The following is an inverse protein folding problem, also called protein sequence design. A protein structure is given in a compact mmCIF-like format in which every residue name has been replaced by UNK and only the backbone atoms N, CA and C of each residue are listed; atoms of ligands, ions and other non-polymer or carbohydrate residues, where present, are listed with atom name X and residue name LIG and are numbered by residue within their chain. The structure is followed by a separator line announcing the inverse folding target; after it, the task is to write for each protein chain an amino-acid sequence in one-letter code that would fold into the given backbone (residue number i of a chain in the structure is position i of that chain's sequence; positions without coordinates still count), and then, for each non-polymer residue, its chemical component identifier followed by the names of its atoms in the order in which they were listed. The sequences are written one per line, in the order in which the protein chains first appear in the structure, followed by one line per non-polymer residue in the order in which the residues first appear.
data_IF_958539084005
#
_entry.id   IF_958539084005
#
_cell.length_a   1.000
_cell.length_b   1.000
_cell.length_c   1.000
_cell.angle_alpha   90.00
_cell.angle_beta   90.00
_cell.angle_gamma   90.00
#
_symmetry.space_group_name_H-M   'P 1'
#
loop_
_entity.id
_entity.type
_entity.pdbx_description
1 polymer ?
#
# COMPACT_ATOMS: atom_id res chain seq x y z
N UNK A 1 12.79 28.47 -28.42
CA UNK A 1 13.74 28.46 -26.87
C UNK A 1 13.79 27.23 -26.95
N UNK A 2 15.35 26.77 -26.77
CA UNK A 2 16.33 26.03 -26.34
C UNK A 2 17.05 26.05 -25.24
N UNK A 3 17.21 25.40 -24.47
CA UNK A 3 17.75 24.85 -23.23
C UNK A 3 19.07 24.19 -23.27
N UNK A 4 20.05 24.57 -23.05
CA UNK A 4 21.66 23.15 -23.23
C UNK A 4 21.88 22.67 -22.01
N UNK A 5 22.79 22.06 -21.85
CA UNK A 5 24.38 21.63 -21.91
C UNK A 5 23.97 20.92 -20.45
N UNK A 6 23.80 19.56 -20.30
CA UNK A 6 24.36 18.49 -19.72
C UNK A 6 26.12 18.41 -19.88
N UNK A 7 26.59 18.97 -18.81
CA UNK A 7 28.11 17.93 -18.41
C UNK A 7 27.47 17.04 -17.58
N UNK A 8 28.29 15.77 -17.24
CA UNK A 8 29.72 15.34 -17.85
C UNK A 8 30.33 14.45 -16.41
N UNK A 9 30.95 13.64 -17.37
CA UNK A 9 32.08 12.83 -16.44
C UNK A 9 31.96 10.98 -16.86
N UNK A 10 32.47 10.87 -17.90
CA UNK A 10 33.75 10.55 -17.85
C UNK A 10 34.22 8.75 -16.92
N UNK A 11 33.59 8.14 -17.93
CA UNK A 11 33.93 6.60 -17.38
C UNK A 11 35.63 6.24 -17.85
N UNK A 12 36.79 6.57 -16.77
CA UNK A 12 38.13 5.96 -17.27
C UNK A 12 38.18 4.25 -16.85
N UNK A 13 38.19 3.63 -17.79
CA UNK A 13 38.46 2.92 -17.41
C UNK A 13 40.50 2.91 -16.90
N UNK A 14 40.91 2.09 -16.13
CA UNK A 14 41.99 1.40 -15.67
C UNK A 14 42.20 0.08 -15.10
N UNK A 15 43.08 -0.39 -15.84
CA UNK A 15 43.38 -2.15 -15.61
C UNK A 15 44.45 -2.26 -14.61
N UNK A 16 44.01 -3.58 -14.42
CA UNK A 16 45.19 -4.12 -13.79
C UNK A 16 46.52 -3.60 -13.41
N UNK A 17 47.05 -4.06 -12.54
CA UNK A 17 48.30 -4.18 -11.42
C UNK A 17 47.94 -5.13 -10.08
N UNK A 18 48.67 -5.79 -10.01
CA UNK A 18 49.05 -6.58 -8.85
C UNK A 18 48.47 -7.80 -8.02
N UNK A 19 49.61 -8.60 -8.74
CA UNK A 19 49.54 -10.46 -7.54
C UNK A 19 50.32 -9.98 -6.37
N UNK A 20 50.11 -10.85 -5.59
CA UNK A 20 50.68 -11.22 -4.54
C UNK A 20 51.17 -10.56 -3.19
N UNK A 21 50.60 -10.87 -1.88
CA UNK A 21 50.91 -11.04 -0.80
C UNK A 21 50.04 -11.29 0.38
N UNK A 22 50.55 -12.54 1.19
CA UNK A 22 50.75 -12.80 2.57
C UNK A 22 48.90 -13.36 2.53
N UNK A 23 48.70 -14.88 2.99
CA UNK A 23 48.54 -15.85 3.76
C UNK A 23 47.59 -14.91 5.08
N UNK A 24 46.59 -15.15 5.28
CA UNK A 24 45.47 -14.54 6.45
C UNK A 24 45.53 -15.74 7.44
N UNK A 25 46.66 -15.68 8.43
CA UNK A 25 46.33 -16.07 9.78
C UNK A 25 44.85 -15.85 10.20
N UNK A 26 43.96 -16.83 10.36
CA UNK A 26 43.26 -16.04 11.01
C UNK A 26 43.24 -15.74 12.08
N UNK A 27 43.19 -14.17 12.13
CA UNK A 27 43.18 -13.63 13.65
C UNK A 27 42.04 -13.97 14.69
N UNK A 28 42.28 -13.79 15.59
CA UNK A 28 41.32 -14.32 16.81
C UNK A 28 39.78 -13.64 16.46
N UNK A 29 38.37 -14.55 15.89
CA UNK A 29 37.86 -14.04 16.03
C UNK A 29 36.89 -13.15 16.56
N UNK A 30 36.66 -11.71 16.60
CA UNK A 30 36.28 -10.62 17.25
C UNK A 30 34.63 -11.27 16.72
N UNK A 31 33.92 -10.98 18.08
CA UNK A 31 32.30 -11.14 17.95
C UNK A 31 31.93 -9.75 17.39
N UNK A 32 31.39 -10.06 16.64
CA UNK A 32 30.50 -9.10 15.39
C UNK A 32 29.87 -8.43 16.22
N UNK A 33 29.65 -6.64 16.46
CA UNK A 33 28.57 -6.57 17.68
C UNK A 33 27.32 -7.03 16.12
N UNK A 34 26.53 -7.65 17.68
CA UNK A 34 25.15 -7.80 16.86
C UNK A 34 24.51 -6.77 16.10
N UNK A 35 24.14 -6.76 15.00
CA UNK A 35 23.79 -6.12 13.92
C UNK A 35 22.49 -5.95 14.07
N UNK A 36 22.22 -4.39 14.31
CA UNK A 36 20.65 -3.89 14.72
C UNK A 36 19.44 -4.68 13.89
N UNK A 37 18.83 -5.11 14.52
CA UNK A 37 17.70 -5.78 14.16
C UNK A 37 17.11 -5.00 12.98
N UNK A 38 17.08 -5.29 11.63
CA UNK A 38 15.64 -4.49 10.55
C UNK A 38 14.74 -4.06 11.59
N UNK A 39 14.17 -2.89 11.69
CA UNK A 39 12.31 -2.73 11.69
C UNK A 39 11.92 -4.44 11.09
N UNK A 40 11.13 -4.67 11.50
CA UNK A 40 10.50 -5.37 11.18
C UNK A 40 9.35 -5.02 10.00
N UNK A 41 9.35 -5.64 9.04
CA UNK A 41 8.66 -5.14 7.66
C UNK A 41 6.35 -5.35 8.09
N UNK A 42 6.58 -3.53 8.17
CA UNK A 42 5.20 -3.41 8.62
C UNK A 42 4.13 -4.34 8.09
N UNK A 43 3.46 -5.54 8.91
CA UNK A 43 2.76 -6.48 8.72
C UNK A 43 1.32 -5.91 7.86
N UNK A 44 0.80 -6.31 6.45
CA UNK A 44 -0.27 -5.79 6.22
C UNK A 44 -1.30 -6.38 7.16
N UNK A 45 -2.13 -5.15 7.67
CA UNK A 45 -3.09 -5.38 8.25
C UNK A 45 -4.52 -6.10 8.09
N UNK A 46 -4.70 -7.03 8.97
CA UNK A 46 -5.34 -7.94 8.82
C UNK A 46 -6.99 -7.43 8.27
N UNK A 47 -8.64 -7.60 7.78
CA UNK A 47 -9.38 -6.63 7.62
C UNK A 47 -10.15 -6.28 8.86
N UNK A 48 -9.87 -7.21 9.68
CA UNK A 48 -10.43 -7.13 11.33
C UNK A 48 -9.86 -6.05 11.68
N UNK A 49 -8.59 -5.51 11.76
CA UNK A 49 -7.74 -4.71 12.31
C UNK A 49 -8.24 -3.08 11.70
N UNK A 50 -8.39 -3.57 10.20
CA UNK A 50 -8.95 -2.26 9.58
C UNK A 50 -10.10 -1.95 9.70
N UNK A 51 -11.04 -2.80 10.22
CA UNK A 51 -12.69 -2.12 10.89
C UNK A 51 -12.10 -1.35 12.59
N UNK A 52 -11.38 -1.84 13.44
CA UNK A 52 -11.11 -1.34 13.90
C UNK A 52 -10.32 0.18 14.05
N UNK A 53 -9.78 0.77 13.19
CA UNK A 53 -8.96 1.21 13.20
C UNK A 53 -9.99 2.45 12.18
N UNK A 54 -11.15 2.20 11.25
CA UNK A 54 -12.27 2.99 10.89
C UNK A 54 -13.92 2.03 11.09
N UNK A 55 -14.33 2.01 12.55
CA UNK A 55 -15.34 1.48 12.57
C UNK A 55 -16.44 2.39 12.02
N UNK A 56 -16.04 3.70 11.23
CA UNK A 56 -17.01 4.15 10.31
C UNK A 56 -17.54 3.85 9.09
N UNK A 57 -16.84 2.64 8.37
CA UNK A 57 -17.16 2.02 7.34
C UNK A 57 -18.33 1.06 7.51
N UNK A 58 -18.84 0.61 8.68
CA UNK A 58 -20.03 0.29 8.37
C UNK A 58 -21.29 0.83 8.66
N UNK A 59 -20.87 2.32 8.89
CA UNK A 59 -22.18 3.04 8.64
C UNK A 59 -22.99 3.86 7.68
N UNK A 60 -24.01 4.13 7.24
CA UNK A 60 -24.35 4.80 6.65
C UNK A 60 -24.03 6.69 6.52
N UNK A 61 -23.92 6.59 4.93
CA UNK A 61 -23.60 7.71 4.52
C UNK A 61 -24.04 9.29 5.38
N UNK A 62 -25.15 9.04 5.83
CA UNK A 62 -25.83 10.16 6.48
C UNK A 62 -25.19 10.53 8.08
N UNK A 63 -24.66 9.23 8.90
CA UNK A 63 -23.80 8.89 9.66
C UNK A 63 -22.46 9.34 9.76
N UNK A 64 -21.78 9.06 8.39
CA UNK A 64 -20.55 9.89 8.35
C UNK A 64 -19.90 11.49 8.77
N UNK A 65 -19.60 11.73 9.34
CA UNK A 65 -18.41 12.90 9.52
C UNK A 65 -18.58 13.66 8.15
N UNK A 66 -18.32 15.16 8.04
CA UNK A 66 -17.60 15.72 6.85
C UNK A 66 -16.35 15.43 6.44
N UNK A 67 -15.41 14.97 7.43
CA UNK A 67 -14.07 14.68 7.21
C UNK A 67 -14.40 13.36 6.40
N UNK A 68 -14.90 12.54 6.89
CA UNK A 68 -14.98 11.16 6.30
C UNK A 68 -15.98 11.37 4.80
N UNK A 69 -16.89 11.80 4.75
CA UNK A 69 -17.78 12.00 3.50
C UNK A 69 -16.48 12.30 2.10
N UNK A 70 -15.72 13.80 2.99
CA UNK A 70 -15.02 14.15 1.90
C UNK A 70 -13.66 13.22 1.13
N UNK A 71 -13.45 12.53 2.43
CA UNK A 71 -12.64 11.43 2.03
C UNK A 71 -13.17 10.33 1.20
N UNK A 72 -14.39 9.98 0.78
CA UNK A 72 -14.95 9.03 0.49
C UNK A 72 -14.91 9.34 -1.00
N UNK A 73 -15.72 10.90 -0.87
CA UNK A 73 -15.86 11.42 -2.06
C UNK A 73 -14.60 11.39 -3.03
N UNK A 74 -13.38 11.94 -2.28
CA UNK A 74 -12.10 11.74 -2.98
C UNK A 74 -11.42 10.76 -3.59
N UNK A 75 -12.17 9.40 -3.09
CA UNK A 75 -11.57 7.69 -3.42
C UNK A 75 -12.93 7.39 -4.08
N UNK A 76 -13.92 7.87 -4.06
CA UNK A 76 -14.79 7.61 -5.50
C UNK A 76 -14.60 8.27 -6.71
N UNK A 77 -13.85 9.41 -6.68
CA UNK A 77 -13.66 9.92 -7.96
C UNK A 77 -12.46 9.21 -8.38
N UNK A 78 -11.34 8.67 -7.93
CA UNK A 78 -10.39 7.99 -8.22
C UNK A 78 -10.96 6.48 -8.40
N UNK A 79 -11.85 5.87 -7.98
CA UNK A 79 -12.18 4.24 -8.35
C UNK A 79 -12.15 4.49 -9.99
N UNK A 80 -12.29 3.17 -10.00
CA UNK A 80 -13.30 2.83 -11.56
C UNK A 80 -14.70 2.49 -11.63
N UNK A 81 -15.22 3.10 -10.36
CA UNK A 81 -16.53 3.54 -10.44
C UNK A 81 -16.39 5.08 -9.93
N UNK A 82 -16.44 5.53 -10.98
CA UNK A 82 -16.76 6.81 -11.24
C UNK A 82 -18.52 7.46 -10.36
N UNK A 83 -18.57 8.37 -9.59
CA UNK A 83 -19.74 8.59 -9.21
C UNK A 83 -19.48 10.28 -8.65
N UNK A 84 -20.72 10.50 -9.29
CA UNK A 84 -20.91 12.12 -9.24
C UNK A 84 -20.93 12.82 -7.46
N UNK A 85 -20.76 13.63 -7.42
CA UNK A 85 -21.30 14.46 -5.62
C UNK A 85 -22.47 13.87 -5.43
N UNK A 86 -23.14 14.22 -5.92
CA UNK A 86 -24.59 13.53 -5.80
C UNK A 86 -25.40 12.17 -5.62
N UNK A 87 -24.33 11.18 -6.80
CA UNK A 87 -25.07 9.78 -6.42
C UNK A 87 -23.71 9.16 -5.38
N UNK A 88 -23.14 10.07 -4.87
CA UNK A 88 -21.99 9.26 -3.68
C UNK A 88 -22.48 8.36 -2.66
N UNK A 89 -23.77 9.11 -1.89
CA UNK A 89 -24.77 8.88 -0.54
C UNK A 89 -24.98 7.43 -1.04
N UNK A 90 -25.71 7.18 -2.10
CA UNK A 90 -26.33 5.75 -2.69
C UNK A 90 -25.41 4.98 -3.51
N UNK A 91 -24.46 5.19 -3.55
CA UNK A 91 -23.14 4.30 -3.97
C UNK A 91 -22.42 3.25 -2.81
N UNK A 92 -22.44 4.94 -1.99
CA UNK A 92 -21.65 4.37 -0.34
C UNK A 92 -22.34 3.48 0.28
N UNK A 93 -23.88 3.64 0.48
CA UNK A 93 -24.62 3.57 0.78
C UNK A 93 -25.13 1.53 0.70
N UNK A 94 -24.74 1.32 -0.52
CA UNK A 94 -25.34 -0.12 -1.62
C UNK A 94 -23.79 -1.00 -1.23
N UNK A 95 -22.60 -0.33 -1.63
CA UNK A 95 -21.14 -0.64 -1.48
C UNK A 95 -21.23 -2.00 0.06
N UNK A 96 -21.19 -2.74 -0.21
CA UNK A 96 -20.18 -3.94 0.66
C UNK A 96 -19.24 -3.80 1.23
N UNK A 97 -19.37 -4.26 2.78
CA UNK A 97 -18.37 -3.55 3.68
C UNK A 97 -16.51 -4.07 2.89
N UNK A 98 -16.75 -4.94 2.28
CA UNK A 98 -15.06 -5.82 1.50
C UNK A 98 -15.19 -4.29 0.47
N UNK A 99 -15.60 -4.00 -0.22
CA UNK A 99 -15.89 -3.00 -1.46
C UNK A 99 -15.36 -1.38 -0.70
N UNK A 100 -15.83 -1.00 0.53
CA UNK A 100 -15.75 0.30 1.02
C UNK A 100 -14.14 -0.21 1.72
N UNK A 101 -13.98 -1.43 2.56
CA UNK A 101 -12.56 -1.17 2.90
C UNK A 101 -11.66 -1.18 1.91
N UNK A 102 -12.11 -1.79 0.45
CA UNK A 102 -10.60 -1.62 -0.91
C UNK A 102 -10.76 -0.52 -0.87
N UNK A 103 -11.82 0.11 -1.00
CA UNK A 103 -12.11 1.81 -1.78
C UNK A 103 -11.48 2.54 -0.70
N UNK A 104 -11.32 2.64 0.20
CA UNK A 104 -10.66 3.23 1.65
C UNK A 104 -9.19 3.14 2.13
N UNK A 105 -9.20 2.22 2.11
CA UNK A 105 -7.54 1.41 2.47
C UNK A 105 -6.75 1.24 1.24
N UNK A 106 -7.30 0.73 0.17
CA UNK A 106 -6.72 0.22 -1.10
C UNK A 106 -6.49 -1.36 -0.87
N UNK A 107 -6.94 -1.67 -1.97
CA UNK A 107 -6.98 -3.48 -2.46
C UNK A 107 -7.56 -3.60 -3.45
N UNK A 108 -7.37 -5.03 -3.87
CA UNK A 108 -8.28 -5.86 -4.94
C UNK A 108 -10.21 -5.32 -4.60
N UNK A 109 -10.40 -5.21 -4.94
CA UNK A 109 -11.95 -5.07 -5.06
C UNK A 109 -12.44 -6.11 -5.86
N UNK A 110 -13.30 -6.59 -4.71
CA UNK A 110 -14.08 -7.83 -4.52
C UNK A 110 -14.38 -8.05 -5.48
N UNK A 111 -14.60 -9.19 -6.60
CA UNK A 111 -14.81 -10.11 -7.69
C UNK A 111 -16.50 -9.65 -7.58
N UNK A 112 -17.05 -9.70 -8.55
CA UNK A 112 -18.49 -9.75 -8.77
C UNK A 112 -18.95 -10.98 -8.48
N UNK A 113 -18.81 -11.64 -7.19
CA UNK A 113 -19.23 -13.23 -7.35
C UNK A 113 -20.73 -13.68 -7.60
N UNK A 114 -20.60 -13.94 -8.95
CA UNK A 114 -22.32 -14.29 -9.19
C UNK A 114 -22.57 -15.90 -8.09
N UNK A 115 -22.90 -15.47 -7.30
CA UNK A 115 -23.52 -16.23 -6.17
C UNK A 115 -23.71 -16.02 -4.87
N UNK A 116 -24.56 -15.29 -4.78
CA UNK A 116 -25.31 -15.42 -3.12
C UNK A 116 -26.44 -16.53 -3.28
N UNK A 117 -25.65 -17.75 -3.36
CA UNK A 117 -26.77 -18.89 -3.42
C UNK A 117 -27.14 -18.99 -2.28
N UNK A 118 -28.05 -18.96 -2.31
CA UNK A 118 -29.51 -19.63 -1.37
C UNK A 118 -28.74 -20.50 -0.12
N UNK A 119 -28.17 -20.27 1.07
CA UNK A 119 -28.07 -21.44 2.42
C UNK A 119 -29.33 -20.78 3.14
N UNK A 120 -30.27 -20.99 2.70
CA UNK A 120 -31.57 -21.45 3.87
C UNK A 120 -31.99 -22.47 3.86
N UNK A 121 -31.35 -23.89 3.98
CA UNK A 121 -31.73 -24.88 4.16
C UNK A 121 -32.22 -25.23 5.72
N UNK A 122 -33.58 -25.29 6.50
CA UNK A 122 -34.23 -25.53 6.73
C UNK A 122 -35.89 -25.65 6.67
#
# INVERSE_FOLDING_TARGET
MKLPGWCGAAWALLLLTGCDALNPRPGPIRAMEPRPNPPAVSAVPTPQARLRQAPWLTRFWDELTPSQRRRVLARLRRSPFPSSPAEAPASWDVMGLPTREALIFGGPLPRPDTGATVAGGQ
#
